data_IF_883132983043
#
_entry.id   IF_883132983043
#
_cell.length_a   1.000
_cell.length_b   1.000
_cell.length_c   1.000
_cell.angle_alpha   90.00
_cell.angle_beta   90.00
_cell.angle_gamma   90.00
#
_symmetry.space_group_name_H-M   'P 1'
#
loop_
_entity.id
_entity.type
_entity.pdbx_description
1 polymer ?
#
# COMPACT_ATOMS: atom_id res chain seq x y z
N UNK A 1 27.39 2.76 21.98
CA UNK A 1 26.55 3.48 20.94
C UNK A 1 25.66 4.92 21.73
N UNK A 2 25.96 5.53 21.03
CA UNK A 2 25.25 6.93 21.04
C UNK A 2 24.28 7.33 21.20
N UNK A 3 22.77 7.26 22.38
CA UNK A 3 21.72 6.98 22.54
C UNK A 3 21.00 7.78 20.74
N UNK A 4 19.92 7.16 20.11
CA UNK A 4 19.42 7.60 18.88
C UNK A 4 18.49 8.44 19.44
N UNK A 5 18.61 10.21 18.81
CA UNK A 5 17.62 10.94 19.26
C UNK A 5 16.62 10.84 18.39
N UNK A 6 15.76 10.94 18.89
CA UNK A 6 13.95 11.13 18.60
C UNK A 6 14.00 11.38 17.43
N UNK A 7 13.74 11.11 15.53
CA UNK A 7 13.35 11.50 14.63
C UNK A 7 12.40 10.69 14.12
N UNK A 8 11.36 12.03 14.03
CA UNK A 8 9.55 11.34 13.80
C UNK A 8 9.26 11.45 12.58
N UNK A 9 9.05 10.05 11.92
CA UNK A 9 8.85 10.01 10.43
C UNK A 9 7.99 11.47 9.95
N UNK A 10 8.81 11.85 8.53
CA UNK A 10 7.98 12.30 8.04
C UNK A 10 6.97 12.65 7.10
N UNK A 11 6.41 11.11 7.15
CA UNK A 11 5.04 10.73 6.62
C UNK A 11 3.98 11.50 7.33
N UNK A 12 4.44 11.31 8.98
CA UNK A 12 3.00 12.19 9.51
C UNK A 12 3.06 13.79 9.58
N UNK A 13 3.98 14.10 9.04
CA UNK A 13 4.06 15.68 8.37
C UNK A 13 3.43 15.87 6.92
N UNK A 14 3.67 14.90 6.10
CA UNK A 14 3.29 15.12 4.55
C UNK A 14 2.01 15.24 4.22
N UNK A 15 1.79 16.36 3.57
CA UNK A 15 0.34 16.51 2.90
C UNK A 15 -0.17 15.15 2.09
N UNK A 16 -0.90 14.94 1.09
CA UNK A 16 -1.17 14.78 0.10
C UNK A 16 -0.46 14.28 -0.74
N UNK A 17 -0.44 15.25 -1.62
CA UNK A 17 0.94 15.46 -2.60
C UNK A 17 1.88 14.41 -2.44
N UNK A 18 2.77 14.56 -1.18
CA UNK A 18 3.74 14.30 -0.86
C UNK A 18 3.90 12.48 -0.30
N UNK A 19 2.53 12.29 0.18
CA UNK A 19 2.03 10.73 0.43
C UNK A 19 2.07 10.11 -0.52
N UNK A 20 1.70 10.75 -1.94
CA UNK A 20 0.91 10.29 -3.43
C UNK A 20 2.29 9.97 -4.07
N UNK A 21 3.21 10.87 -4.15
CA UNK A 21 4.42 10.53 -5.18
C UNK A 21 5.56 9.84 -4.29
N UNK A 22 5.53 9.70 -2.88
CA UNK A 22 6.30 9.57 -1.86
C UNK A 22 7.66 10.38 -1.48
N UNK A 23 7.26 11.55 -1.66
CA UNK A 23 8.07 12.36 -1.70
C UNK A 23 9.23 12.88 -0.54
N UNK A 24 8.29 12.68 0.47
CA UNK A 24 8.62 12.44 1.89
C UNK A 24 9.69 11.47 2.74
N UNK A 25 10.27 10.88 1.15
CA UNK A 25 11.27 9.51 1.84
C UNK A 25 12.27 10.68 0.73
N UNK A 26 12.40 11.33 0.03
CA UNK A 26 13.62 12.31 -0.95
C UNK A 26 14.66 12.58 -0.02
N UNK A 27 14.05 13.08 0.90
CA UNK A 27 15.50 13.60 1.87
C UNK A 27 16.85 12.29 2.38
N UNK A 28 15.88 11.29 2.35
CA UNK A 28 16.85 9.91 3.33
C UNK A 28 17.14 9.34 2.25
N UNK A 29 16.56 9.53 0.77
CA UNK A 29 17.40 8.64 -0.30
C UNK A 29 18.51 9.84 -0.92
N UNK A 30 18.42 11.18 -0.43
CA UNK A 30 19.55 11.88 -0.97
C UNK A 30 20.85 11.95 0.08
N UNK A 31 20.44 11.53 1.44
CA UNK A 31 21.74 11.19 2.36
C UNK A 31 22.06 10.02 1.78
N UNK A 32 21.46 8.85 1.83
CA UNK A 32 22.05 8.13 1.14
C UNK A 32 22.90 7.65 -0.20
N UNK A 33 22.23 8.19 -1.37
CA UNK A 33 23.11 8.77 -2.14
C UNK A 33 24.41 9.75 -1.95
N UNK A 34 24.46 11.01 -0.62
CA UNK A 34 25.81 11.34 -0.57
C UNK A 34 26.37 10.63 0.55
N UNK A 35 25.88 9.55 1.45
CA UNK A 35 26.88 9.35 2.33
C UNK A 35 27.54 7.40 1.95
N UNK A 36 26.84 6.99 0.68
CA UNK A 36 26.79 5.77 0.29
C UNK A 36 26.14 4.53 1.28
N UNK A 37 26.60 4.93 2.86
CA UNK A 37 26.12 3.86 3.73
C UNK A 37 25.09 4.38 4.81
N UNK A 38 23.90 4.11 4.93
CA UNK A 38 23.27 4.67 6.20
C UNK A 38 23.65 4.29 7.16
N UNK A 39 23.25 4.99 8.50
CA UNK A 39 24.03 4.48 9.84
C UNK A 39 21.98 3.86 10.17
N UNK A 40 21.91 3.47 11.28
CA UNK A 40 20.82 3.50 12.79
C UNK A 40 20.22 4.51 12.83
N UNK A 41 20.62 5.40 12.93
CA UNK A 41 20.70 6.83 13.66
C UNK A 41 20.22 7.90 12.30
N UNK A 42 20.44 7.50 11.19
CA UNK A 42 19.88 8.65 10.24
C UNK A 42 18.24 8.09 9.52
N UNK A 43 17.94 6.95 10.20
CA UNK A 43 16.60 6.63 10.03
C UNK A 43 15.54 7.16 10.90
N UNK A 44 14.21 7.27 9.72
CA UNK A 44 12.91 7.60 10.96
C UNK A 44 12.63 6.70 11.81
N UNK A 45 12.33 7.14 13.06
CA UNK A 45 11.28 6.20 14.15
C UNK A 45 9.75 5.63 13.03
N UNK A 46 9.59 4.32 13.98
CA UNK A 46 8.69 3.93 13.43
C UNK A 46 7.02 4.89 13.47
N UNK A 47 5.70 4.58 12.46
CA UNK A 47 5.03 4.85 12.80
C UNK A 47 3.89 4.34 13.98
N UNK A 48 3.51 5.34 15.00
CA UNK A 48 2.30 4.74 16.16
C UNK A 48 1.57 3.26 15.53
N UNK A 49 1.43 3.46 14.01
CA UNK A 49 0.16 2.17 13.81
C UNK A 49 1.18 1.03 13.50
N UNK A 50 2.75 1.11 13.22
CA UNK A 50 3.97 -0.06 13.35
C UNK A 50 4.11 -0.40 14.48
N UNK A 51 3.79 0.31 15.53
CA UNK A 51 4.88 -0.09 17.19
C UNK A 51 4.33 -1.55 17.32
N UNK A 52 5.36 -2.43 17.45
CA UNK A 52 4.98 -3.86 17.86
C UNK A 52 4.47 -3.91 19.27
N UNK A 53 4.83 -3.11 20.37
CA UNK A 53 4.00 -3.46 21.69
C UNK A 53 2.46 -3.23 21.45
N UNK A 54 1.86 -1.97 20.80
CA UNK A 54 0.53 -1.92 20.19
C UNK A 54 -0.27 -2.72 19.93
N UNK A 55 0.88 -3.47 18.58
CA UNK A 55 -0.09 -4.63 17.87
C UNK A 55 -0.54 -5.59 18.09
N UNK A 56 0.93 -5.83 19.04
CA UNK A 56 0.58 -7.21 19.91
C UNK A 56 -0.18 -6.89 21.16
N UNK A 57 -0.48 -6.10 21.71
CA UNK A 57 -1.08 -6.25 22.81
C UNK A 57 -2.87 -6.35 22.10
N UNK A 58 -3.18 -5.25 21.18
CA UNK A 58 -4.01 -5.32 20.25
C UNK A 58 -4.40 -6.89 20.01
N UNK A 59 -3.84 -7.43 19.46
CA UNK A 59 -4.17 -8.42 19.04
C UNK A 59 -4.30 -10.14 20.23
N UNK A 60 -3.56 -9.56 21.32
CA UNK A 60 -3.66 -10.15 22.23
C UNK A 60 -5.34 -10.18 22.90
N UNK A 61 -5.79 -9.24 23.34
CA UNK A 61 -6.69 -8.94 24.16
C UNK A 61 -7.93 -9.14 22.63
N UNK A 62 -7.83 -9.21 21.84
CA UNK A 62 -8.50 -9.23 20.95
C UNK A 62 -8.65 -10.96 20.79
N UNK A 63 -7.67 -11.97 20.72
CA UNK A 63 -7.33 -13.12 20.76
C UNK A 63 -8.28 -13.76 22.11
N UNK A 64 -7.78 -13.10 23.46
CA UNK A 64 -8.60 -13.34 24.40
C UNK A 64 -9.66 -13.28 24.74
N UNK A 65 -10.62 -12.65 23.98
CA UNK A 65 -11.52 -12.10 23.75
C UNK A 65 -12.73 -12.94 23.33
N UNK A 66 -11.68 -13.58 22.03
CA UNK A 66 -12.16 -14.25 20.98
C UNK A 66 -12.73 -15.88 22.14
N UNK A 67 -11.32 -15.85 22.79
CA UNK A 67 -11.48 -17.33 23.75
C UNK A 67 -12.54 -17.12 24.94
N UNK A 68 -12.60 -15.79 25.15
CA UNK A 68 -13.73 -15.85 26.26
C UNK A 68 -15.33 -16.28 25.58
N UNK A 69 -15.37 -15.62 24.29
CA UNK A 69 -17.05 -15.33 23.98
C UNK A 69 -17.12 -16.36 22.99
N UNK A 70 -15.89 -17.56 22.80
CA UNK A 70 -16.30 -19.02 21.39
C UNK A 70 -15.59 -19.87 22.09
N UNK A 71 -15.25 -20.52 23.36
CA UNK A 71 -14.57 -21.33 23.59
C UNK A 71 -14.72 -22.27 22.82
N UNK A 72 -15.66 -23.25 22.40
CA UNK A 72 -15.96 -24.24 21.38
C UNK A 72 -14.81 -23.99 20.71
N UNK A 73 -15.16 -22.53 19.89
CA UNK A 73 -13.91 -22.93 18.44
C UNK A 73 -13.22 -21.36 18.62
N UNK A 74 -12.25 -21.10 19.11
CA UNK A 74 -11.26 -19.61 19.15
C UNK A 74 -10.61 -19.97 17.69
N UNK A 75 -10.83 -18.66 17.51
CA UNK A 75 -10.24 -18.60 15.68
C UNK A 75 -9.34 -16.97 15.59
N UNK A 76 -8.09 -17.47 16.05
CA UNK A 76 -7.16 -16.59 15.58
C UNK A 76 -7.49 -15.40 14.16
N UNK A 77 -8.04 -16.03 13.25
CA UNK A 77 -8.13 -14.92 12.37
C UNK A 77 -9.23 -14.14 12.07
N UNK A 78 -10.14 -14.51 13.21
CA UNK A 78 -11.45 -13.44 13.42
C UNK A 78 -10.65 -12.59 14.44
N UNK A 79 -10.25 -12.73 15.46
CA UNK A 79 -9.27 -11.97 15.91
C UNK A 79 -8.25 -10.68 15.53
N UNK A 80 -8.20 -11.79 14.09
CA UNK A 80 -6.69 -10.44 13.90
C UNK A 80 -7.56 -9.48 12.38
N UNK A 81 -8.45 -9.89 11.76
CA UNK A 81 -9.58 -9.03 11.30
C UNK A 81 -10.10 -7.63 12.48
N UNK A 82 -10.35 -8.67 13.45
CA UNK A 82 -10.80 -7.41 14.50
C UNK A 82 -10.12 -6.21 14.69
N UNK A 83 -8.10 -6.87 15.05
CA UNK A 83 -7.17 -6.23 15.25
C UNK A 83 -7.03 -4.99 14.38
N UNK A 84 -7.42 -5.66 12.49
CA UNK A 84 -7.11 -4.71 11.83
C UNK A 84 -8.89 -3.69 11.15
N UNK A 85 -9.32 -4.31 11.49
CA UNK A 85 -10.71 -3.15 11.36
C UNK A 85 -11.30 -3.29 9.64
N UNK A 86 -10.97 -2.31 9.44
CA UNK A 86 -11.47 -1.41 8.18
C UNK A 86 -10.46 -1.26 7.31
N UNK A 87 -9.28 -1.88 7.77
CA UNK A 87 -7.85 -1.71 6.67
C UNK A 87 -8.17 -2.84 5.55
N UNK A 88 -8.18 -4.23 5.53
CA UNK A 88 -8.30 -4.87 4.11
C UNK A 88 -9.37 -4.28 3.31
N UNK A 89 -10.56 -3.59 3.99
CA UNK A 89 -11.58 -3.26 2.33
C UNK A 89 -11.04 -1.94 2.20
N UNK A 90 -10.64 -1.18 2.71
CA UNK A 90 -9.83 -0.23 2.56
C UNK A 90 -8.64 -0.04 1.15
N UNK A 91 -7.84 -1.39 1.50
CA UNK A 91 -7.04 -2.18 0.28
C UNK A 91 -8.14 -2.72 -0.63
N UNK A 92 -8.52 -3.48 -0.36
CA UNK A 92 -10.11 -3.61 -1.44
C UNK A 92 -10.26 -2.80 -2.54
N UNK A 93 -10.57 -1.81 -1.69
CA UNK A 93 -11.14 -0.44 -2.90
C UNK A 93 -10.26 0.36 -3.75
N UNK A 94 -8.84 0.22 -3.22
CA UNK A 94 -7.55 0.65 -3.99
C UNK A 94 -7.63 -0.64 -5.40
N UNK A 95 -7.47 -1.82 -4.71
CA UNK A 95 -7.38 -2.87 -6.09
C UNK A 95 -8.70 -2.95 -6.96
N UNK A 96 -9.66 -2.15 -6.38
CA UNK A 96 -10.63 -2.44 -7.81
C UNK A 96 -10.31 -1.37 -9.32
N UNK A 97 -10.00 -0.13 -8.90
CA UNK A 97 -9.82 0.65 -9.93
C UNK A 97 -8.50 0.44 -10.60
N UNK A 98 -7.46 -0.33 -10.03
CA UNK A 98 -6.71 -1.02 -10.53
C UNK A 98 -6.73 -1.85 -11.56
N UNK A 99 -7.33 -2.96 -11.23
CA UNK A 99 -8.07 -4.19 -12.19
C UNK A 99 -8.76 -4.18 -13.60
N UNK A 100 -9.85 -3.05 -13.42
CA UNK A 100 -10.48 -2.27 -14.39
C UNK A 100 -9.56 -1.94 -15.11
N UNK A 101 -8.69 -0.77 -14.56
CA UNK A 101 -7.82 0.06 -15.47
C UNK A 101 -6.87 -1.05 -16.82
N UNK A 102 -6.41 -2.21 -15.79
CA UNK A 102 -5.24 -3.28 -16.40
C UNK A 102 -6.21 -4.03 -17.72
N UNK A 103 -7.73 -4.24 -17.27
CA UNK A 103 -8.26 -4.94 -18.20
C UNK A 103 -9.10 -4.34 -19.43
N UNK A 104 -9.06 -2.69 -19.73
CA UNK A 104 -9.64 -1.61 -20.61
C UNK A 104 -8.61 -1.39 -20.77
N UNK A 105 -7.06 -1.38 -20.84
CA UNK A 105 -6.05 -1.07 -21.33
C UNK A 105 -5.67 -1.70 -23.01
N UNK A 106 -5.78 -3.09 -23.00
CA UNK A 106 -5.68 -3.73 -23.99
C UNK A 106 -7.03 -3.84 -24.80
N UNK A 107 -8.15 -3.67 -24.67
CA UNK A 107 -9.17 -3.39 -25.44
C UNK A 107 -9.31 -1.94 -26.19
N UNK A 108 -8.51 -0.82 -25.48
CA UNK A 108 -8.22 0.28 -26.09
C UNK A 108 -7.40 0.04 -27.48
N UNK A 109 -6.39 -0.45 -26.97
CA UNK A 109 -5.27 -0.91 -27.91
C UNK A 109 -5.78 -1.56 -29.09
N UNK A 110 -6.66 -2.59 -28.64
CA UNK A 110 -6.71 -3.71 -29.88
C UNK A 110 -7.78 -2.42 -30.67
N UNK A 111 -8.75 -1.58 -29.94
CA UNK A 111 -9.65 -0.71 -30.77
C UNK A 111 -8.70 0.06 -31.80
N UNK A 112 -7.24 0.75 -31.25
CA UNK A 112 -6.57 1.65 -31.67
C UNK A 112 -5.98 0.63 -33.31
N UNK A 113 -5.40 -0.53 -32.94
CA UNK A 113 -5.11 -1.24 -34.08
C UNK A 113 -5.87 -1.44 -34.82
N UNK A 114 -7.18 -1.41 -35.08
CA UNK A 114 -8.53 -1.94 -36.12
C UNK A 114 -8.19 -0.09 -36.98
N UNK A 115 -7.67 0.62 -36.69
CA UNK A 115 -7.64 2.00 -37.54
C UNK A 115 -6.58 1.64 -38.70
N UNK A 116 -5.17 0.72 -38.67
CA UNK A 116 -4.48 0.62 -39.11
C UNK A 116 -4.43 -0.32 -40.23
N UNK A 117 -6.09 -0.98 -40.01
CA UNK A 117 -6.31 -2.30 -40.90
C UNK A 117 -6.28 -1.65 -42.12
N UNK A 118 -5.81 -2.45 -43.25
CA UNK A 118 -6.46 -1.70 -44.31
C UNK A 118 -8.04 -2.04 -44.85
N UNK A 119 -8.54 -0.59 -46.11
CA UNK A 119 -10.27 -0.41 -45.53
C UNK A 119 -10.55 -0.07 -44.43
N UNK A 120 -10.02 0.50 -43.31
CA UNK A 120 -10.49 1.37 -42.17
C UNK A 120 -11.49 2.31 -42.37
N UNK A 121 -12.06 2.41 -41.84
CA UNK A 121 -12.87 3.76 -42.06
C UNK A 121 -13.31 4.78 -41.01
N UNK A 122 -12.29 4.52 -39.95
CA UNK A 122 -12.56 5.22 -38.67
C UNK A 122 -11.43 6.34 -38.96
N UNK A 123 -12.18 7.65 -38.14
CA UNK A 123 -11.50 8.64 -38.03
C UNK A 123 -10.10 8.82 -37.94
N UNK A 124 -9.47 9.92 -38.44
CA UNK A 124 -8.21 10.17 -37.39
C UNK A 124 -8.49 10.97 -36.07
N UNK A 125 -9.52 11.61 -35.88
CA UNK A 125 -9.65 12.07 -34.83
C UNK A 125 -10.31 11.44 -33.47
N UNK A 126 -11.01 10.16 -33.95
CA UNK A 126 -11.45 8.71 -33.18
C UNK A 126 -10.10 8.00 -32.61
N UNK A 127 -9.34 7.87 -33.82
CA UNK A 127 -7.97 7.07 -33.35
C UNK A 127 -7.18 8.29 -32.63
N UNK A 128 -6.76 9.45 -32.32
CA UNK A 128 -6.70 10.24 -31.45
C UNK A 128 -6.59 10.01 -30.20
N UNK A 129 -8.00 10.07 -30.18
CA UNK A 129 -8.65 10.03 -28.68
C UNK A 129 -8.50 8.90 -28.11
N UNK A 130 -8.75 7.61 -28.60
CA UNK A 130 -8.25 6.60 -28.47
C UNK A 130 -7.19 6.12 -27.77
N UNK A 131 -5.79 6.65 -28.62
CA UNK A 131 -4.63 6.97 -28.36
C UNK A 131 -4.59 7.99 -26.55
N UNK A 132 -5.01 8.98 -26.67
CA UNK A 132 -5.23 9.36 -25.30
C UNK A 132 -5.60 9.45 -24.24
N UNK A 133 -6.61 8.28 -24.02
CA UNK A 133 -7.28 7.62 -23.13
C UNK A 133 -6.65 6.39 -23.26
N UNK A 134 -5.88 5.91 -23.73
CA UNK A 134 -5.09 4.76 -23.60
C UNK A 134 -3.75 5.26 -22.40
N UNK A 135 -3.26 6.36 -22.40
CA UNK A 135 -2.45 6.98 -22.35
C UNK A 135 -2.74 7.50 -20.83
N UNK A 136 -3.85 8.27 -20.40
CA UNK A 136 -4.87 8.57 -19.17
C UNK A 136 -4.98 6.95 -18.12
N UNK A 137 -5.69 6.25 -19.32
CA UNK A 137 -5.73 5.01 -18.31
C UNK A 137 -4.55 3.95 -17.32
N UNK A 138 -3.45 4.16 -18.50
CA UNK A 138 -2.03 3.92 -17.91
C UNK A 138 -1.73 4.66 -16.63
N UNK A 139 -1.63 5.94 -16.74
CA UNK A 139 -1.53 6.56 -15.67
C UNK A 139 -2.18 6.62 -14.47
N UNK A 140 -3.39 6.23 -14.68
CA UNK A 140 -4.52 5.85 -13.43
C UNK A 140 -4.32 4.57 -12.86
N UNK A 141 -4.00 3.82 -13.73
CA UNK A 141 -3.93 2.41 -13.32
C UNK A 141 -2.56 2.15 -12.38
N UNK A 142 -1.41 2.90 -13.10
CA UNK A 142 -0.43 3.23 -12.35
C UNK A 142 -0.47 3.44 -10.87
N UNK A 143 -1.10 4.74 -10.86
CA UNK A 143 -1.37 5.52 -9.78
C UNK A 143 -2.06 4.49 -8.23
N UNK A 144 -3.40 3.66 -9.26
CA UNK A 144 -3.80 2.99 -8.19
C UNK A 144 -2.84 1.67 -7.67
N UNK A 145 -1.90 1.14 -8.52
CA UNK A 145 -1.04 0.16 -8.40
C UNK A 145 -0.18 0.99 -7.40
N UNK A 146 0.47 1.67 -7.40
CA UNK A 146 1.84 2.26 -6.18
C UNK A 146 0.50 2.23 -5.21
N UNK A 147 -0.85 2.50 -4.89
CA UNK A 147 -1.35 2.99 -3.49
C UNK A 147 -1.72 1.34 -2.95
N UNK A 148 -2.25 0.62 -3.80
CA UNK A 148 -2.32 -0.46 -3.23
C UNK A 148 -1.17 -1.72 -2.69
N UNK A 149 -0.49 -1.35 -3.77
CA UNK A 149 1.18 -1.95 -3.22
C UNK A 149 1.73 -1.69 -1.93
N UNK A 150 1.85 -0.34 -1.50
CA UNK A 150 1.86 0.14 -0.19
C UNK A 150 1.34 -0.06 0.83
N UNK A 151 -0.32 -0.30 0.68
CA UNK A 151 -1.03 -0.33 1.84
C UNK A 151 -1.24 -1.69 1.96
N UNK A 152 -0.95 -2.77 0.88
CA UNK A 152 -0.85 -4.02 1.31
C UNK A 152 0.51 -4.35 1.93
N UNK A 153 1.64 -4.18 1.73
CA UNK A 153 2.69 -4.09 2.15
C UNK A 153 3.08 -3.95 3.54
N UNK A 154 2.49 -2.68 4.00
CA UNK A 154 2.15 -1.95 5.14
C UNK A 154 1.44 -3.05 6.24
N UNK A 155 0.09 -3.59 5.57
CA UNK A 155 -0.46 -4.41 6.26
C UNK A 155 -0.06 -5.58 6.56
N UNK A 156 0.70 -6.44 5.34
CA UNK A 156 1.55 -7.60 6.04
C UNK A 156 2.58 -7.49 6.90
N UNK A 157 3.17 -6.22 7.13
CA UNK A 157 4.38 -6.26 7.58
C UNK A 157 3.43 -6.14 9.48
N UNK A 158 2.74 -5.11 9.45
CA UNK A 158 1.61 -5.35 11.04
C UNK A 158 1.51 -6.38 11.31
N UNK A 159 0.30 -7.24 10.88
CA UNK A 159 0.31 -8.62 10.75
C UNK A 159 1.47 -9.12 11.43
N UNK A 160 3.00 -9.38 10.87
CA UNK A 160 3.91 -10.17 11.12
C UNK A 160 4.47 -9.40 12.53
N UNK A 161 4.49 -8.57 12.81
CA UNK A 161 4.67 -7.67 13.76
C UNK A 161 3.70 -8.20 15.09
N UNK A 162 2.73 -8.21 14.68
CA UNK A 162 1.75 -8.85 15.88
C UNK A 162 1.49 -10.13 15.96
N UNK A 163 2.61 -11.16 14.83
CA UNK A 163 2.01 -12.46 15.23
C UNK A 163 3.20 -13.00 16.43
N UNK A 164 4.36 -12.27 15.57
CA UNK A 164 5.68 -12.50 16.27
C UNK A 164 5.57 -12.07 17.87
N UNK A 165 5.05 -10.59 18.30
CA UNK A 165 4.82 -10.44 19.57
C UNK A 165 4.00 -11.61 20.54
N UNK A 166 2.73 -11.94 19.71
CA UNK A 166 1.81 -12.92 20.07
C UNK A 166 2.45 -14.47 21.25
N UNK A 167 3.58 -14.58 19.53
CA UNK A 167 4.08 -15.97 19.58
C UNK A 167 5.18 -15.81 21.18
N UNK A 168 5.77 -14.40 20.97
CA UNK A 168 6.98 -14.19 22.08
C UNK A 168 6.34 -14.02 23.24
N UNK A 169 5.20 -13.35 23.39
CA UNK A 169 4.29 -13.67 25.02
C UNK A 169 4.01 -14.78 25.18
N UNK A 170 3.68 -15.53 24.62
CA UNK A 170 2.86 -17.05 24.89
C UNK A 170 4.05 -18.12 25.66
#
# INVERSE_FOLDING_TARGET
>A
MAPKQPKPSPFLKANAWSRTFHSWISKLLDKSHQQKTLNLVDLYDLLPEYESINLTEKLENHWFDDMKHHPDNPNLFRATVRTMRWQPFLIGCQFIPQRIGTFIQPLLIISLMNFFKPCSTMSIHYACLLGILSVLTSIFSSFFHHKFYFSIHGYGAQMRVAYHGLIYHK
#
